data_IF_950015276867
#
_entry.id   IF_950015276867
#
_cell.length_a   1.000
_cell.length_b   1.000
_cell.length_c   1.000
_cell.angle_alpha   90.00
_cell.angle_beta   90.00
_cell.angle_gamma   90.00
#
_symmetry.space_group_name_H-M   'P 1'
#
loop_
_entity.id
_entity.type
_entity.pdbx_description
1 polymer ?
#
# COMPACT_ATOMS: atom_id res chain seq x y z
N UNK A 1 -6.34 17.98 -12.47
CA UNK A 1 -6.19 19.16 -12.99
C UNK A 1 -4.56 19.67 -14.27
N UNK A 2 -5.33 19.63 -15.26
CA UNK A 2 -4.48 19.34 -16.39
C UNK A 2 -3.76 21.38 -16.26
N UNK A 3 -4.44 22.27 -15.67
CA UNK A 3 -4.00 23.94 -16.09
C UNK A 3 -2.78 24.83 -15.42
N UNK A 4 -2.15 23.92 -14.63
CA UNK A 4 -0.83 24.26 -14.51
C UNK A 4 -0.74 24.93 -12.73
N UNK A 5 -2.29 25.23 -12.83
CA UNK A 5 -3.13 26.23 -11.83
C UNK A 5 -3.20 25.40 -10.11
N UNK A 6 -3.15 25.56 -9.03
CA UNK A 6 -3.23 25.02 -8.05
C UNK A 6 -4.64 25.63 -7.57
N UNK A 7 -5.68 25.29 -6.61
CA UNK A 7 -7.08 26.16 -6.43
C UNK A 7 -6.89 27.25 -5.60
N UNK A 8 -5.69 27.50 -5.54
CA UNK A 8 -5.16 28.84 -4.67
C UNK A 8 -4.78 29.76 -5.56
N UNK A 9 -4.67 29.97 -6.66
CA UNK A 9 -3.48 30.19 -7.89
C UNK A 9 -2.35 30.15 -7.88
N UNK A 10 -1.52 29.40 -7.54
CA UNK A 10 -0.30 28.97 -7.21
C UNK A 10 0.21 28.09 -8.36
N UNK A 11 1.39 27.15 -7.90
CA UNK A 11 2.12 25.87 -8.88
C UNK A 11 0.92 25.00 -8.54
N UNK A 12 0.14 24.43 -9.37
CA UNK A 12 -0.33 22.83 -8.87
C UNK A 12 0.44 22.06 -8.69
N UNK A 13 0.00 21.20 -7.81
CA UNK A 13 0.93 19.97 -7.29
C UNK A 13 2.02 18.81 -7.98
N UNK A 14 1.72 18.84 -9.21
CA UNK A 14 2.42 18.28 -10.26
C UNK A 14 3.21 19.04 -11.22
N UNK A 15 3.01 20.32 -10.91
CA UNK A 15 3.84 21.35 -11.70
C UNK A 15 5.42 21.70 -12.26
N UNK A 16 5.78 20.65 -11.36
CA UNK A 16 7.23 20.56 -11.47
C UNK A 16 7.46 19.52 -12.59
N UNK A 17 7.20 18.62 -12.13
CA UNK A 17 6.74 17.42 -13.27
C UNK A 17 6.70 18.02 -15.34
N UNK A 18 5.25 18.42 -14.35
CA UNK A 18 4.94 19.27 -16.07
C UNK A 18 6.27 19.93 -16.43
N UNK A 19 6.75 20.79 -15.93
CA UNK A 19 8.14 21.65 -16.53
C UNK A 19 8.97 20.65 -17.32
N UNK A 20 9.68 19.78 -15.69
CA UNK A 20 9.93 18.74 -16.49
C UNK A 20 9.84 18.20 -18.03
N UNK A 21 8.84 17.88 -17.92
CA UNK A 21 8.53 16.89 -19.15
C UNK A 21 8.44 18.13 -20.13
N UNK A 22 8.15 19.24 -20.06
CA UNK A 22 8.00 20.73 -21.41
C UNK A 22 9.84 20.44 -21.94
N UNK A 23 10.32 20.70 -20.99
CA UNK A 23 11.30 20.86 -21.06
C UNK A 23 12.46 20.07 -22.09
N UNK A 24 12.18 18.78 -21.54
CA UNK A 24 12.68 17.55 -22.10
C UNK A 24 12.03 17.82 -23.66
N UNK A 25 10.40 18.11 -23.93
CA UNK A 25 9.73 17.54 -25.42
C UNK A 25 10.14 19.02 -26.11
N UNK A 26 10.24 19.99 -25.50
CA UNK A 26 10.83 21.65 -26.40
C UNK A 26 12.50 21.41 -26.87
N UNK A 27 13.15 19.96 -26.05
CA UNK A 27 14.17 19.52 -26.73
C UNK A 27 14.58 18.58 -27.61
N UNK A 28 13.33 18.17 -27.58
CA UNK A 28 13.64 16.88 -28.57
C UNK A 28 12.92 16.92 -29.89
N UNK A 29 13.73 15.76 -30.81
CA UNK A 29 13.07 15.51 -31.92
C UNK A 29 12.27 14.56 -31.80
N UNK A 30 11.72 13.58 -31.34
CA UNK A 30 10.93 12.81 -31.07
C UNK A 30 9.81 12.63 -29.90
N UNK A 31 9.27 12.92 -29.68
CA UNK A 31 8.26 12.39 -28.31
C UNK A 31 8.98 11.36 -26.90
N UNK A 32 9.09 10.19 -27.87
CA UNK A 32 9.45 9.18 -27.08
C UNK A 32 10.62 9.09 -26.36
N UNK A 33 11.50 10.25 -27.13
CA UNK A 33 12.77 10.58 -26.11
C UNK A 33 12.55 11.07 -24.85
N UNK A 34 11.13 11.69 -24.41
CA UNK A 34 10.90 11.97 -23.13
C UNK A 34 9.73 10.91 -21.89
N UNK A 35 9.75 9.65 -22.63
CA UNK A 35 8.72 9.18 -22.12
C UNK A 35 8.66 9.07 -20.31
N UNK A 36 10.08 9.05 -19.89
CA UNK A 36 10.59 8.92 -18.64
C UNK A 36 9.30 10.04 -17.78
N UNK A 37 10.39 11.84 -17.95
CA UNK A 37 9.11 12.58 -17.26
C UNK A 37 7.87 12.87 -17.65
N UNK A 38 7.69 12.35 -18.80
CA UNK A 38 6.01 12.06 -19.56
C UNK A 38 5.03 10.98 -18.18
N UNK A 39 6.24 9.83 -17.83
CA UNK A 39 5.72 8.80 -16.84
C UNK A 39 5.52 9.56 -15.39
N UNK A 40 6.50 9.85 -15.08
CA UNK A 40 6.17 10.96 -14.12
C UNK A 40 5.54 11.78 -13.73
N UNK A 41 5.08 12.55 -14.66
CA UNK A 41 4.12 13.52 -14.57
C UNK A 41 2.64 12.71 -14.39
N UNK A 42 2.11 11.83 -15.09
CA UNK A 42 1.28 10.85 -15.53
C UNK A 42 1.05 10.15 -14.17
N UNK A 43 1.97 9.31 -13.51
CA UNK A 43 2.32 9.27 -11.92
C UNK A 43 1.82 10.15 -10.92
N UNK A 44 2.69 11.54 -10.94
CA UNK A 44 1.80 12.48 -10.05
C UNK A 44 0.36 12.87 -10.13
N UNK A 45 -0.22 12.65 -11.39
CA UNK A 45 -1.65 12.91 -11.42
C UNK A 45 -2.50 11.64 -11.31
N UNK A 46 -1.93 11.05 -11.28
CA UNK A 46 -3.04 9.36 -10.97
C UNK A 46 -2.33 8.45 -10.10
N UNK A 47 -1.66 8.69 -9.30
CA UNK A 47 -0.88 7.71 -8.39
C UNK A 47 -1.00 6.12 -8.45
N UNK A 48 -1.12 5.91 -9.66
CA UNK A 48 -1.51 4.21 -10.31
C UNK A 48 -0.53 3.27 -9.69
N UNK A 49 0.78 3.68 -9.82
CA UNK A 49 1.97 2.77 -9.33
C UNK A 49 2.12 2.85 -7.77
N UNK A 50 1.72 4.32 -7.05
CA UNK A 50 1.85 4.09 -5.35
C UNK A 50 0.84 3.27 -4.74
N UNK A 51 -0.58 3.82 -5.93
CA UNK A 51 -2.12 2.76 -5.45
C UNK A 51 -1.51 1.50 -5.44
N UNK A 52 -0.99 0.67 -6.33
CA UNK A 52 -0.70 -0.65 -6.63
C UNK A 52 0.37 -1.08 -5.79
N UNK A 53 1.32 -0.32 -5.11
CA UNK A 53 2.38 -0.68 -4.58
C UNK A 53 1.52 -1.16 -2.99
N UNK A 54 1.05 0.29 -2.94
CA UNK A 54 0.48 0.59 -1.22
C UNK A 54 -0.79 -1.22 -1.43
N UNK A 55 -1.44 -1.49 -2.39
CA UNK A 55 -2.10 -2.39 -2.32
C UNK A 55 -1.34 -4.05 -1.85
N UNK A 56 -0.54 -3.53 -3.10
CA UNK A 56 0.15 -5.15 -2.59
C UNK A 56 1.30 -5.14 -1.33
N UNK A 57 1.44 -4.20 -0.82
CA UNK A 57 1.64 -4.16 0.67
C UNK A 57 0.72 -4.24 1.96
N UNK A 58 -0.10 -3.66 1.80
CA UNK A 58 -1.45 -3.97 2.73
C UNK A 58 -1.88 -5.18 2.48
N UNK A 59 -2.02 -6.28 1.42
CA UNK A 59 -2.42 -7.49 1.02
C UNK A 59 -1.72 -8.65 1.63
N UNK A 60 -0.36 -8.11 1.23
CA UNK A 60 1.07 -8.73 1.86
C UNK A 60 0.72 -8.74 3.92
N UNK A 61 0.54 -7.70 4.16
CA UNK A 61 0.21 -7.58 5.86
C UNK A 61 -0.56 -7.93 6.23
N UNK A 62 -1.79 -8.27 5.08
CA UNK A 62 -3.01 -8.97 6.04
C UNK A 62 -3.21 -10.65 5.79
N UNK A 63 -2.22 -11.08 4.50
CA UNK A 63 -1.63 -12.56 4.85
C UNK A 63 -1.17 -12.76 6.11
N UNK A 64 -0.63 -11.73 6.34
CA UNK A 64 0.49 -12.27 7.65
C UNK A 64 0.10 -11.92 8.54
N UNK A 65 -0.53 -11.06 9.10
CA UNK A 65 -1.87 -11.07 10.06
C UNK A 65 -2.59 -12.14 10.22
N UNK A 66 -3.61 -12.64 9.17
CA UNK A 66 -3.94 -14.11 9.14
C UNK A 66 -3.07 -15.40 9.67
N UNK A 67 -2.14 -15.52 9.18
CA UNK A 67 -1.02 -16.11 9.62
C UNK A 67 -0.67 -16.53 11.09
N UNK A 68 -0.39 -15.54 11.53
CA UNK A 68 0.17 -15.12 12.82
C UNK A 68 -1.42 -15.23 13.72
N UNK A 69 -3.05 -14.92 13.73
CA UNK A 69 -3.58 -15.19 14.34
C UNK A 69 -3.79 -17.10 14.21
N UNK A 70 -3.89 -17.44 12.90
CA UNK A 70 -3.91 -19.19 12.96
C UNK A 70 -3.02 -19.90 13.39
N UNK A 71 -2.02 -19.36 13.57
CA UNK A 71 -0.61 -19.85 14.54
C UNK A 71 -1.04 -19.50 16.11
N UNK A 72 -1.48 -18.13 16.46
CA UNK A 72 -2.10 -18.00 17.77
C UNK A 72 -3.12 -18.91 18.31
N UNK A 73 -3.98 -19.33 17.07
CA UNK A 73 -5.34 -19.93 17.77
C UNK A 73 -5.00 -21.45 17.86
N UNK A 74 -3.89 -22.23 17.01
CA UNK A 74 -3.94 -23.36 16.73
C UNK A 74 -2.71 -23.70 17.81
N UNK A 75 -1.90 -22.79 18.93
CA UNK A 75 -1.19 -22.76 19.95
C UNK A 75 -2.02 -22.87 20.77
N UNK A 76 -3.26 -22.01 21.12
CA UNK A 76 -4.25 -21.86 22.17
C UNK A 76 -4.83 -23.10 21.97
N UNK A 77 -5.45 -23.78 21.03
CA UNK A 77 -5.97 -25.02 20.56
C UNK A 77 -5.43 -26.21 21.62
N UNK A 78 -3.73 -25.98 21.20
CA UNK A 78 -2.69 -27.14 21.38
C UNK A 78 -2.38 -27.01 22.83
N UNK A 79 -2.14 -26.01 23.34
CA UNK A 79 -2.40 -26.10 25.09
C UNK A 79 -3.99 -26.46 26.13
N UNK A 80 -4.86 -25.91 24.94
CA UNK A 80 -5.62 -26.60 25.61
C UNK A 80 -6.46 -28.25 25.76
N UNK A 81 -6.24 -29.01 24.46
CA UNK A 81 -5.80 -29.99 24.46
C UNK A 81 -5.61 -30.60 25.56
N UNK A 82 -4.44 -30.42 25.48
CA UNK A 82 -3.01 -31.14 26.63
C UNK A 82 -3.73 -30.67 28.25
N UNK A 83 -4.22 -29.77 28.65
CA UNK A 83 -4.92 -29.19 29.83
C UNK A 83 -5.99 -30.49 30.40
N UNK A 84 -7.05 -30.46 28.98
CA UNK A 84 -8.10 -31.74 29.23
C UNK A 84 -7.51 -32.81 29.84
N UNK A 85 -6.96 -33.51 28.95
CA UNK A 85 -6.01 -34.12 29.13
C UNK A 85 -5.21 -35.00 30.31
N UNK A 86 -4.64 -33.86 30.42
CA UNK A 86 -4.04 -34.05 31.99
C UNK A 86 -5.37 -34.25 33.57
N UNK A 87 -6.24 -34.12 33.13
CA UNK A 87 -7.06 -33.74 33.81
C UNK A 87 -7.18 -32.75 34.92
N UNK A 88 -6.54 -31.57 35.00
CA UNK A 88 -6.09 -30.69 35.87
C UNK A 88 -7.09 -29.55 36.30
N UNK A 89 -8.65 -29.70 34.85
CA UNK A 89 -9.72 -28.96 35.65
C UNK A 89 -10.50 -29.72 36.95
N UNK A 90 -10.09 -28.68 38.03
CA UNK A 90 -11.20 -28.65 39.06
C UNK A 90 -12.30 -27.92 38.05
N UNK A 91 -13.48 -28.72 38.15
CA UNK A 91 -14.82 -28.35 37.89
C UNK A 91 -14.90 -27.06 38.76
N UNK A 92 -14.93 -26.01 39.02
CA UNK A 92 -15.79 -24.90 39.59
C UNK A 92 -17.00 -24.68 39.59
N UNK A 93 -17.64 -25.92 39.14
CA UNK A 93 -18.94 -26.17 39.63
C UNK A 93 -19.84 -26.52 40.62
N UNK A 94 -19.56 -25.46 41.87
CA UNK A 94 -20.49 -25.29 43.10
C UNK A 94 -20.94 -24.19 43.28
N UNK A 95 -22.82 -23.53 43.78
CA UNK A 95 -23.01 -22.62 44.49
C UNK A 95 -22.60 -21.44 44.33
#
# INVERSE_FOLDING_TARGET
>A
MSSGFGLDGGRGRCFHFWQEFNKCYASADLPQQCLAQRDDYLECLHHTKEFARITRIKAEELKQAQLRQKQKKDAVNAANSNVQKLNIIEEKASA
#
